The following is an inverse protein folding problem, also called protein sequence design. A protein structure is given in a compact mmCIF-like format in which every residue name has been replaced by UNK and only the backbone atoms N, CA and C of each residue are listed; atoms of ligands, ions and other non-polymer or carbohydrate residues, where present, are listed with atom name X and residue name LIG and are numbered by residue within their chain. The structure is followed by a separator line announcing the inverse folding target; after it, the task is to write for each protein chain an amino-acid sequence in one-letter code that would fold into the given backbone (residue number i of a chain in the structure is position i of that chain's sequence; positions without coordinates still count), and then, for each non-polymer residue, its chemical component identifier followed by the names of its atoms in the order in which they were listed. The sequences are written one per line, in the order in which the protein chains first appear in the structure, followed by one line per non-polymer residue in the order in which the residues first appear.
data_IF_878387734373
#
_entry.id   IF_878387734373
#
_cell.length_a   1.000
_cell.length_b   1.000
_cell.length_c   1.000
_cell.angle_alpha   90.00
_cell.angle_beta   90.00
_cell.angle_gamma   90.00
#
_symmetry.space_group_name_H-M   'P 1'
#
loop_
_entity.id
_entity.type
_entity.pdbx_description
1 polymer ?
#
# COMPACT_ATOMS: atom_id res chain seq x y z
N UNK A 1 -3.71 2.95 12.14
CA UNK A 1 -3.91 4.24 11.66
C UNK A 1 -4.48 5.01 12.60
N UNK A 2 -4.63 4.82 13.92
CA UNK A 2 -4.81 5.67 15.00
C UNK A 2 -6.03 6.85 14.58
N UNK A 3 -6.75 6.28 14.22
CA UNK A 3 -7.98 7.27 13.72
C UNK A 3 -9.30 8.00 15.11
N UNK A 4 -8.43 7.59 16.22
CA UNK A 4 -9.16 8.25 17.28
C UNK A 4 -8.08 8.93 18.34
N UNK A 5 -7.22 9.99 17.60
CA UNK A 5 -5.94 10.80 18.40
C UNK A 5 -6.57 11.32 19.76
N UNK A 6 -6.00 11.93 20.61
CA UNK A 6 -6.20 12.84 21.66
C UNK A 6 -5.92 14.44 21.15
N UNK A 7 -6.82 14.93 20.96
CA UNK A 7 -6.97 16.64 20.70
C UNK A 7 -5.50 17.13 22.16
N UNK A 8 -4.90 18.40 21.22
CA UNK A 8 -3.52 18.72 21.64
C UNK A 8 -4.35 20.13 22.70
N UNK A 9 -5.73 20.25 22.39
CA UNK A 9 -5.52 21.62 23.10
C UNK A 9 -6.19 21.42 24.36
N UNK A 10 -7.38 19.78 24.23
CA UNK A 10 -8.29 20.06 25.19
C UNK A 10 -7.94 18.43 25.70
N UNK A 11 -7.19 17.87 25.45
CA UNK A 11 -6.92 15.98 26.12
C UNK A 11 -8.36 15.36 25.46
N UNK A 12 -9.06 15.42 24.75
CA UNK A 12 -10.07 14.68 24.31
C UNK A 12 -9.93 13.93 23.24
N UNK A 13 -10.39 12.68 23.32
CA UNK A 13 -10.55 11.94 21.89
C UNK A 13 -11.31 11.86 20.90
N UNK A 14 -11.20 12.12 19.60
CA UNK A 14 -12.11 11.86 18.32
C UNK A 14 -11.45 11.70 17.47
N UNK A 15 -12.07 11.98 16.34
CA UNK A 15 -12.43 11.12 14.75
C UNK A 15 -10.91 12.51 14.60
N UNK A 16 -9.42 11.83 13.89
CA UNK A 16 -8.57 12.03 13.36
C UNK A 16 -8.81 12.66 12.03
N UNK A 17 -8.22 14.29 11.47
CA UNK A 17 -8.76 14.72 10.17
C UNK A 17 -7.20 15.16 10.02
N UNK A 18 -6.95 15.18 8.57
CA UNK A 18 -8.01 14.84 7.46
C UNK A 18 -7.58 13.58 7.05
N UNK A 19 -8.15 13.03 6.24
CA UNK A 19 -8.60 11.39 5.76
C UNK A 19 -7.24 11.65 4.82
N UNK A 20 -6.93 12.36 3.64
CA UNK A 20 -6.23 12.69 2.69
C UNK A 20 -5.79 14.02 2.33
N UNK A 21 -4.93 14.30 1.49
CA UNK A 21 -4.46 15.79 1.00
C UNK A 21 -4.26 15.65 -0.31
N UNK A 22 -3.83 16.66 -0.91
CA UNK A 22 -3.36 17.42 -2.20
C UNK A 22 -2.65 18.85 -2.51
N UNK A 23 -2.09 19.17 -2.99
CA UNK A 23 -1.81 20.09 -3.27
C UNK A 23 -2.53 21.32 -2.53
N UNK A 24 -2.17 22.48 -1.70
CA UNK A 24 -2.97 23.24 -0.90
C UNK A 24 -2.42 24.33 -0.56
N UNK A 25 -0.87 24.69 -0.79
CA UNK A 25 -0.18 26.18 -1.66
C UNK A 25 1.36 25.90 -1.11
N UNK A 26 1.84 26.95 -0.11
CA UNK A 26 3.28 26.77 -0.13
C UNK A 26 4.05 27.53 -1.05
N UNK A 27 4.82 26.87 -2.06
CA UNK A 27 5.59 27.44 -3.15
C UNK A 27 4.75 27.03 -4.51
N UNK A 28 3.79 26.41 -4.22
CA UNK A 28 2.72 26.67 -5.70
C UNK A 28 1.45 26.53 -5.39
N UNK A 29 1.23 26.72 -6.66
CA UNK A 29 -0.43 27.77 -6.60
C UNK A 29 -1.03 26.78 -8.27
N UNK A 30 -2.60 26.60 -7.83
CA UNK A 30 -3.52 26.77 -9.05
C UNK A 30 -3.87 27.86 -9.65
N UNK A 31 -3.18 28.20 -10.80
CA UNK A 31 -3.30 29.20 -11.75
C UNK A 31 -5.21 29.08 -11.86
N UNK A 32 -6.40 29.93 -11.68
CA UNK A 32 -7.87 30.08 -11.74
C UNK A 32 -8.19 31.53 -12.46
N UNK A 33 -8.94 31.29 -13.60
CA UNK A 33 -9.67 32.25 -14.12
C UNK A 33 -10.86 32.79 -13.86
N UNK A 34 -10.55 34.36 -13.26
CA UNK A 34 -11.52 35.40 -12.60
C UNK A 34 -12.02 36.34 -13.92
N UNK A 35 -12.73 36.95 -13.92
CA UNK A 35 -13.41 38.06 -14.59
C UNK A 35 -13.57 39.22 -13.92
N UNK A 36 -12.58 40.17 -14.15
CA UNK A 36 -12.57 41.62 -13.78
C UNK A 36 -12.79 42.56 -15.05
N UNK A 37 -14.19 43.21 -14.39
CA UNK A 37 -14.06 44.19 -15.38
C UNK A 37 -14.73 43.56 -16.72
N UNK A 38 -15.28 42.17 -17.47
CA UNK A 38 -15.41 41.84 -18.44
C UNK A 38 -13.96 41.08 -18.95
N UNK A 39 -12.69 41.66 -18.16
CA UNK A 39 -11.72 41.22 -18.68
C UNK A 39 -11.17 39.61 -18.21
N UNK A 40 -10.76 39.03 -18.91
CA UNK A 40 -9.83 37.46 -17.90
C UNK A 40 -8.52 37.81 -17.24
N UNK A 41 -8.77 37.62 -15.96
CA UNK A 41 -7.34 37.66 -14.84
C UNK A 41 -7.10 36.16 -14.47
N UNK A 42 -5.79 35.60 -14.38
CA UNK A 42 -5.47 34.84 -14.03
C UNK A 42 -5.38 34.77 -12.82
N UNK A 43 -5.03 34.14 -11.54
CA UNK A 43 -4.89 34.63 -10.31
C UNK A 43 -4.63 33.39 -9.68
N UNK A 44 -3.63 33.18 -9.06
CA UNK A 44 -2.58 32.10 -8.42
C UNK A 44 -3.24 32.21 -6.99
N UNK A 45 -4.11 30.78 -6.30
CA UNK A 45 -4.83 30.25 -5.48
C UNK A 45 -4.26 29.20 -4.52
N UNK A 46 -4.75 28.71 -3.42
CA UNK A 46 -4.07 27.69 -2.55
C UNK A 46 -5.32 27.44 -1.63
N UNK A 47 -5.00 26.50 -0.68
CA UNK A 47 -6.07 26.30 0.52
C UNK A 47 -6.16 25.19 -0.08
N UNK A 48 -6.75 24.28 1.38
CA UNK A 48 -7.47 23.10 1.10
C UNK A 48 -9.14 23.39 0.23
N UNK A 49 -9.22 24.22 -0.12
CA UNK A 49 -10.29 24.60 -1.23
C UNK A 49 -9.82 24.62 -2.72
N UNK A 50 -8.86 24.36 -2.85
CA UNK A 50 -8.43 23.92 -3.38
C UNK A 50 -8.18 22.59 -3.81
N UNK A 51 -7.32 21.60 -2.95
CA UNK A 51 -7.43 20.30 -2.57
C UNK A 51 -8.63 19.25 -2.98
N UNK A 52 -9.73 19.82 -2.31
CA UNK A 52 -10.74 19.79 -2.26
C UNK A 52 -11.92 18.94 -3.55
N UNK A 53 -11.81 20.17 -4.75
CA UNK A 53 -12.01 20.17 -6.12
C UNK A 53 -11.17 19.10 -6.50
N UNK A 54 -10.29 18.74 -6.18
CA UNK A 54 -9.36 17.93 -7.14
C UNK A 54 -9.78 16.55 -7.02
N UNK A 55 -9.39 16.15 -5.42
CA UNK A 55 -10.45 15.27 -5.03
C UNK A 55 -11.42 14.84 -5.52
N UNK A 56 -12.56 15.49 -5.38
CA UNK A 56 -13.71 15.29 -6.32
C UNK A 56 -13.88 15.11 -7.63
N UNK A 57 -13.33 15.78 -8.29
CA UNK A 57 -12.50 15.79 -10.16
C UNK A 57 -12.17 13.98 -10.24
N UNK A 58 -11.26 13.74 -8.98
CA UNK A 58 -11.07 12.32 -9.19
C UNK A 58 -11.43 11.45 -8.79
N UNK A 59 -11.99 11.34 -8.11
CA UNK A 59 -13.24 10.28 -7.26
C UNK A 59 -14.50 9.91 -8.64
N UNK A 60 -14.56 11.05 -9.21
CA UNK A 60 -15.55 10.88 -10.69
C UNK A 60 -15.29 10.35 -11.86
N UNK A 61 -13.84 10.28 -11.57
CA UNK A 61 -13.01 9.37 -13.08
C UNK A 61 -13.21 7.94 -12.43
N UNK A 62 -12.58 7.72 -11.02
CA UNK A 62 -12.68 6.42 -10.47
C UNK A 62 -14.29 5.67 -10.33
N UNK A 63 -15.22 6.44 -10.09
CA UNK A 63 -16.71 6.11 -10.55
C UNK A 63 -16.98 5.84 -12.39
N UNK A 64 -16.04 6.65 -13.42
CA UNK A 64 -16.36 6.59 -14.47
C UNK A 64 -16.06 4.95 -14.96
N UNK A 65 -14.58 4.94 -13.92
CA UNK A 65 -13.88 3.56 -14.25
C UNK A 65 -14.55 2.21 -13.92
N UNK A 66 -15.42 2.72 -12.42
CA UNK A 66 -15.71 1.61 -11.76
C UNK A 66 -17.06 1.40 -12.84
N UNK A 67 -17.64 2.28 -12.90
CA UNK A 67 -19.10 1.74 -14.25
C UNK A 67 -18.49 0.86 -15.35
N UNK A 68 -17.55 1.11 -15.64
CA UNK A 68 -17.24 0.75 -17.76
C UNK A 68 -16.71 -0.60 -17.25
N UNK A 69 -16.18 -1.04 -15.47
CA UNK A 69 -15.88 -2.46 -15.05
C UNK A 69 -16.91 -2.74 -14.25
N UNK A 70 -18.00 -2.36 -14.24
CA UNK A 70 -19.10 -3.17 -13.81
C UNK A 70 -19.87 -2.83 -12.30
N UNK A 71 -18.78 -2.26 -11.61
CA UNK A 71 -18.48 -2.29 -10.28
C UNK A 71 -19.68 -0.90 -10.06
N UNK A 72 -20.03 -1.17 -8.48
CA UNK A 72 -20.90 0.42 -8.42
C UNK A 72 -20.21 1.28 -8.32
N UNK A 73 -20.76 2.85 -7.56
CA UNK A 73 -20.29 3.78 -7.34
C UNK A 73 -19.36 4.38 -6.66
N UNK A 74 -18.41 4.89 -5.98
CA UNK A 74 -17.77 4.67 -4.62
C UNK A 74 -18.80 4.98 -3.12
N UNK A 75 -19.31 6.22 -3.59
CA UNK A 75 -20.18 6.58 -2.47
C UNK A 75 -19.06 7.22 -1.64
N UNK A 76 -19.68 6.58 -0.20
CA UNK A 76 -18.83 7.00 1.07
C UNK A 76 -17.79 5.88 1.00
N UNK A 77 -16.82 6.41 1.01
CA UNK A 77 -15.73 5.00 0.57
C UNK A 77 -14.66 5.34 1.70
N UNK A 78 -14.86 6.38 2.52
CA UNK A 78 -13.39 6.03 3.26
C UNK A 78 -13.11 5.09 4.08
N UNK A 79 -13.80 3.90 4.58
CA UNK A 79 -13.18 2.21 5.16
C UNK A 79 -12.32 1.89 3.87
N UNK A 80 -12.25 1.70 2.50
CA UNK A 80 -11.68 1.21 1.38
C UNK A 80 -10.32 2.47 1.21
N UNK A 81 -10.63 3.96 1.49
CA UNK A 81 -9.15 4.58 1.36
C UNK A 81 -8.49 3.70 2.32
N UNK A 82 -8.66 3.59 3.56
CA UNK A 82 -7.98 2.95 4.59
C UNK A 82 -7.41 1.53 4.24
N UNK A 83 -8.37 0.76 3.88
CA UNK A 83 -7.80 -0.19 3.45
C UNK A 83 -6.65 -0.55 2.35
N UNK A 84 -7.17 0.26 1.15
CA UNK A 84 -6.25 0.42 0.16
C UNK A 84 -4.89 1.14 0.78
N UNK A 85 -4.70 2.14 1.33
CA UNK A 85 -4.00 2.29 1.85
C UNK A 85 -2.74 1.58 2.95
N UNK A 86 -3.18 0.36 3.09
CA UNK A 86 -2.78 -1.07 4.01
C UNK A 86 -2.47 -2.19 2.93
N UNK A 87 -3.29 -2.03 1.84
CA UNK A 87 -3.12 -3.08 0.93
C UNK A 87 -1.99 -2.75 -0.28
N UNK A 88 -2.31 -1.24 -0.84
CA UNK A 88 -1.00 -0.99 -1.75
C UNK A 88 -0.51 0.31 -1.15
N UNK A 89 0.24 0.73 -0.40
CA UNK A 89 1.00 1.79 0.16
C UNK A 89 1.49 2.60 -1.14
N UNK A 90 1.37 2.11 -2.08
CA UNK A 90 1.88 3.55 -3.33
C UNK A 90 0.93 4.26 -3.78
N UNK A 91 -0.38 3.53 -3.61
CA UNK A 91 -1.50 4.59 -3.61
C UNK A 91 -1.91 6.01 -3.14
N UNK A 92 -0.87 5.94 -2.45
CA UNK A 92 -0.46 7.12 -1.44
C UNK A 92 0.78 7.60 -1.40
N UNK A 93 0.76 8.81 -1.90
CA UNK A 93 2.29 9.53 -1.22
C UNK A 93 2.31 10.14 0.16
N UNK A 94 2.85 9.72 1.06
CA UNK A 94 3.06 10.10 1.93
C UNK A 94 4.16 11.00 2.42
N UNK A 95 3.56 11.79 3.03
CA UNK A 95 3.78 13.68 3.39
C UNK A 95 4.58 13.07 4.90
N UNK A 96 5.50 12.87 4.94
CA UNK A 96 6.69 13.03 6.33
C UNK A 96 7.27 14.06 6.49
N UNK A 97 7.37 14.97 6.07
CA UNK A 97 7.48 15.96 6.69
C UNK A 97 7.03 17.51 6.41
N UNK A 98 6.79 18.33 7.56
CA UNK A 98 6.30 19.35 7.88
C UNK A 98 5.00 19.15 9.64
N UNK A 99 4.24 20.16 9.26
CA UNK A 99 3.47 20.44 10.54
C UNK A 99 2.24 21.66 9.94
N UNK A 100 1.34 21.37 10.74
CA UNK A 100 0.34 22.73 11.05
C UNK A 100 -0.13 23.20 12.00
N UNK A 101 0.97 23.26 12.69
CA UNK A 101 1.61 24.17 14.16
C UNK A 101 1.37 25.59 13.69
N UNK A 102 0.04 26.44 13.73
CA UNK A 102 -0.19 27.80 13.52
C UNK A 102 -1.57 28.37 14.33
N UNK A 103 -1.40 27.70 15.91
CA UNK A 103 -2.94 28.04 16.42
C UNK A 103 -2.17 29.21 17.10
N UNK A 104 -3.41 30.34 17.68
CA UNK A 104 -3.28 31.23 18.40
C UNK A 104 -4.30 32.05 18.94
N UNK A 105 -4.07 32.67 20.27
CA UNK A 105 -5.30 33.28 20.89
C UNK A 105 -4.86 35.21 21.06
N UNK A 106 -6.12 35.44 20.29
CA UNK A 106 -6.08 37.15 20.30
C UNK A 106 -6.12 37.56 22.00
N UNK A 107 -4.99 38.87 21.70
CA UNK A 107 -4.40 39.45 23.24
C UNK A 107 -4.40 40.72 22.99
N UNK A 108 -4.19 41.52 23.74
CA UNK A 108 -4.01 43.04 23.61
C UNK A 108 -2.37 43.13 23.27
N UNK A 109 -1.83 44.22 22.99
CA UNK A 109 -0.61 44.66 22.77
C UNK A 109 0.60 44.28 23.63
N UNK A 110 0.07 44.44 24.84
CA UNK A 110 0.63 44.53 25.74
C UNK A 110 1.41 43.30 26.76
N UNK A 111 0.36 42.17 26.25
CA UNK A 111 0.54 40.69 26.12
C UNK A 111 1.89 40.24 25.83
N UNK A 112 2.54 39.49 27.21
CA UNK A 112 3.87 39.15 26.39
C UNK A 112 3.81 38.09 25.58
N UNK A 113 5.00 38.24 24.49
CA UNK A 113 4.70 37.75 23.49
C UNK A 113 3.97 38.18 22.32
N UNK A 114 2.68 39.01 22.47
CA UNK A 114 2.11 39.29 21.62
C UNK A 114 2.54 39.92 20.10
N UNK A 115 2.40 39.67 19.45
CA UNK A 115 2.51 39.96 17.80
C UNK A 115 1.65 40.40 17.09
N UNK A 116 2.14 41.77 16.18
CA UNK A 116 0.64 41.85 15.36
C UNK A 116 1.08 40.97 14.35
N UNK A 117 -0.42 40.75 13.89
CA UNK A 117 -0.73 39.73 12.74
C UNK A 117 -1.23 40.91 11.69
N UNK A 118 -0.84 41.03 10.08
CA UNK A 118 -1.45 41.78 9.74
C UNK A 118 -2.64 41.54 9.09
N UNK A 119 -2.34 39.91 8.44
CA UNK A 119 -3.92 39.80 7.91
C UNK A 119 -5.46 39.79 8.71
N UNK A 120 -4.77 39.57 10.11
CA UNK A 120 -5.85 39.88 11.05
C UNK A 120 -6.19 41.07 11.95
N UNK A 121 -5.29 42.09 11.41
CA UNK A 121 -4.80 43.47 11.91
C UNK A 121 -5.27 43.34 13.40
N UNK A 122 -4.64 42.20 14.32
CA UNK A 122 -4.75 42.25 15.64
C UNK A 122 -3.49 41.49 16.45
N UNK A 123 -3.61 42.03 17.61
CA UNK A 123 -2.54 41.28 18.20
C UNK A 123 -2.93 39.70 18.44
N UNK A 124 -2.05 38.89 18.42
CA UNK A 124 -1.76 37.25 18.87
C UNK A 124 -0.70 36.71 19.75
N UNK A 125 -1.14 35.48 20.75
CA UNK A 125 -0.34 34.96 21.10
C UNK A 125 0.32 33.38 20.24
N UNK A 126 0.87 33.34 19.73
CA UNK A 126 1.01 31.56 19.23
C UNK A 126 1.09 30.85 20.50
N UNK A 127 0.14 29.85 20.38
CA UNK A 127 0.39 28.78 21.44
C UNK A 127 1.22 27.79 21.15
N UNK A 128 1.62 27.35 19.89
CA UNK A 128 2.07 26.73 19.41
C UNK A 128 2.03 24.97 19.12
N UNK A 129 0.01 24.52 19.48
CA UNK A 129 -0.34 23.52 19.57
C UNK A 129 -0.45 23.12 18.24
N UNK A 130 -0.46 22.00 17.51
CA UNK A 130 -0.97 21.47 16.45
C UNK A 130 0.05 20.12 16.50
N UNK A 131 0.48 19.66 14.95
CA UNK A 131 0.36 18.05 14.48
C UNK A 131 1.68 18.04 13.79
N UNK A 132 2.13 17.44 13.98
CA UNK A 132 3.64 17.29 13.29
C UNK A 132 3.27 16.17 11.68
N UNK A 133 4.00 16.20 10.61
CA UNK A 133 3.72 15.29 9.78
C UNK A 133 4.60 13.95 10.09
N UNK A 134 4.61 12.77 9.47
CA UNK A 134 5.18 11.64 9.99
C UNK A 134 4.65 10.00 9.05
N UNK A 135 5.63 9.33 9.00
CA UNK A 135 5.28 8.22 8.25
C UNK A 135 4.16 7.31 8.75
N UNK A 136 3.01 7.18 7.43
CA UNK A 136 2.10 6.33 7.52
C UNK A 136 0.58 7.44 7.45
N UNK A 137 -0.65 7.45 8.46
CA UNK A 137 -1.59 8.46 8.73
C UNK A 137 -1.46 9.48 10.12
N UNK A 138 -1.06 10.63 9.34
CA UNK A 138 -1.17 11.63 10.05
C UNK A 138 -2.02 12.57 10.57
N UNK A 139 -1.94 13.77 11.24
CA UNK A 139 -3.48 14.59 11.40
C UNK A 139 -2.56 16.30 11.00
N UNK A 140 -2.15 15.69 9.79
CA UNK A 140 -1.29 16.82 8.50
C UNK A 140 -2.13 16.52 7.76
N UNK A 141 -1.68 15.53 7.23
CA UNK A 141 -2.04 15.48 5.76
C UNK A 141 -2.16 14.29 5.25
N UNK A 142 -2.89 12.89 6.66
CA UNK A 142 -4.06 12.00 6.68
C UNK A 142 -3.12 10.96 6.04
N UNK A 143 -3.83 10.32 4.98
CA UNK A 143 -3.31 9.07 4.43
C UNK A 143 -1.90 9.85 3.50
N UNK A 144 -1.91 10.82 3.09
CA UNK A 144 -0.91 11.68 1.95
C UNK A 144 -1.64 11.80 0.83
N UNK A 145 -1.08 12.14 -0.55
CA UNK A 145 -1.75 12.66 -1.60
C UNK A 145 -1.96 11.74 -2.57
N UNK A 146 -2.81 11.56 -3.38
CA UNK A 146 -3.54 10.67 -4.05
C UNK A 146 -1.79 10.27 -5.63
N UNK A 147 -1.55 8.90 -5.81
CA UNK A 147 -1.73 8.35 -7.02
C UNK A 147 -2.79 7.85 -7.37
N UNK A 148 -3.26 8.91 -8.76
CA UNK A 148 -4.87 8.36 -9.48
C UNK A 148 -4.69 6.81 -10.30
N UNK A 149 -3.51 6.23 -10.55
CA UNK A 149 -3.25 4.93 -11.23
C UNK A 149 -3.35 4.22 -10.17
N UNK A 150 -2.61 4.22 -9.03
CA UNK A 150 -2.81 2.49 -8.38
C UNK A 150 -3.62 3.23 -7.38
N UNK A 151 -4.04 4.06 -6.74
CA UNK A 151 -5.56 4.04 -6.10
C UNK A 151 -6.60 4.03 -7.13
N UNK A 152 -6.95 4.14 -8.01
CA UNK A 152 -7.84 3.48 -8.36
C UNK A 152 -7.76 1.97 -8.79
N UNK A 153 -6.92 1.23 -9.14
CA UNK A 153 -6.53 0.22 -9.25
C UNK A 153 -6.81 -0.85 -8.12
N UNK A 154 -6.09 0.14 -6.54
CA UNK A 154 -6.88 -0.44 -5.56
C UNK A 154 -7.96 -0.95 -4.85
N UNK A 155 -8.63 0.43 -5.11
CA UNK A 155 -9.89 0.39 -5.12
C UNK A 155 -10.75 -0.44 -5.79
N UNK A 156 -10.95 -0.38 -6.87
CA UNK A 156 -11.20 -1.41 -7.86
C UNK A 156 -10.95 -2.90 -7.26
N UNK A 157 -9.84 -3.25 -6.82
CA UNK A 157 -9.07 -4.71 -6.45
C UNK A 157 -10.38 -4.78 -5.30
N UNK A 158 -10.19 -3.67 -4.37
CA UNK A 158 -11.26 -3.81 -3.12
C UNK A 158 -12.98 -4.39 -2.98
N UNK A 159 -13.31 -3.20 -4.09
CA UNK A 159 -14.58 -3.40 -4.39
C UNK A 159 -14.91 -4.77 -5.11
N UNK A 160 -13.83 -5.27 -5.97
CA UNK A 160 -14.04 -6.52 -6.55
C UNK A 160 -14.11 -7.89 -5.88
N UNK A 161 -13.46 -7.66 -4.54
CA UNK A 161 -13.15 -8.30 -3.91
C UNK A 161 -13.88 -8.72 -2.48
N UNK A 162 -14.87 -7.25 -1.96
CA UNK A 162 -16.08 -7.04 -1.16
C UNK A 162 -17.10 -8.36 -2.07
N UNK A 163 -17.64 -7.96 -3.49
CA UNK A 163 -18.28 -8.44 -4.19
C UNK A 163 -18.57 -10.04 -4.96
N UNK A 164 -17.38 -10.42 -5.11
CA UNK A 164 -16.61 -11.50 -5.77
C UNK A 164 -15.84 -12.33 -5.03
N UNK A 165 -14.76 -12.04 -3.88
CA UNK A 165 -13.62 -12.05 -3.46
C UNK A 165 -14.04 -14.29 -3.27
N UNK A 166 -13.13 -14.96 -3.50
CA UNK A 166 -13.06 -16.23 -3.32
C UNK A 166 -12.07 -16.13 -2.49
N UNK A 167 -11.04 -15.61 -2.11
CA UNK A 167 -9.61 -16.31 -1.27
C UNK A 167 -9.96 -16.06 -0.33
N UNK A 168 -9.47 -17.39 0.23
CA UNK A 168 -9.59 -17.26 2.24
C UNK A 168 -8.56 -16.53 2.86
N UNK A 169 -8.81 -15.76 3.69
CA UNK A 169 -7.95 -14.59 4.72
C UNK A 169 -6.95 -15.58 4.99
N UNK A 170 -5.40 -15.38 5.64
CA UNK A 170 -4.25 -15.97 5.96
C UNK A 170 -4.73 -16.92 7.42
N UNK A 171 -5.56 -15.63 7.94
CA UNK A 171 -5.77 -16.14 9.66
C UNK A 171 -7.14 -16.09 9.44
N UNK A 172 -7.72 -17.17 10.60
CA UNK A 172 -9.46 -17.52 10.03
C UNK A 172 -10.10 -16.82 11.26
N UNK A 173 -9.19 -16.09 12.27
CA UNK A 173 -9.56 -15.13 13.18
C UNK A 173 -8.11 -14.55 13.76
N UNK A 174 -8.02 -13.04 14.54
CA UNK A 174 -7.21 -13.07 15.07
C UNK A 174 -7.54 -11.41 16.14
N UNK A 175 -6.48 -11.32 17.11
CA UNK A 175 -6.19 -10.22 18.13
C UNK A 175 -5.46 -9.21 17.31
N UNK A 176 -4.85 -8.28 17.90
CA UNK A 176 -3.55 -7.42 18.02
C UNK A 176 -2.27 -7.79 18.51
N UNK A 177 -1.70 -8.98 18.44
CA UNK A 177 -0.80 -9.48 18.41
C UNK A 177 -0.56 -10.85 17.46
N UNK A 178 -1.71 -11.51 17.55
CA UNK A 178 -1.75 -12.75 16.92
C UNK A 178 -2.85 -13.54 16.46
N UNK A 179 -2.95 -14.75 15.41
CA UNK A 179 -4.13 -15.21 15.34
C UNK A 179 -4.03 -16.79 14.92
N UNK A 180 -5.11 -17.35 14.35
CA UNK A 180 -5.34 -18.84 13.77
C UNK A 180 -5.39 -19.11 12.45
N UNK A 181 -4.64 -19.52 12.24
CA UNK A 181 -4.22 -20.28 11.11
C UNK A 181 -5.59 -20.63 10.01
N UNK A 182 -6.18 -19.89 8.83
CA UNK A 182 -7.49 -20.28 8.25
C UNK A 182 -7.31 -21.89 7.10
N UNK A 183 -5.60 -22.07 6.60
CA UNK A 183 -5.36 -23.33 6.02
C UNK A 183 -4.27 -23.38 5.86
N UNK A 184 -3.93 -25.04 5.42
CA UNK A 184 -2.39 -25.60 4.85
C UNK A 184 -2.16 -25.17 3.90
N UNK A 185 -0.82 -23.96 4.22
CA UNK A 185 -0.15 -23.27 3.22
C UNK A 185 1.55 -22.79 3.61
N UNK A 186 1.91 -22.52 2.42
CA UNK A 186 3.25 -21.53 2.46
C UNK A 186 3.16 -20.50 2.87
N UNK A 187 3.98 -19.22 3.88
CA UNK A 187 3.81 -18.31 3.80
C UNK A 187 5.60 -17.87 3.49
N UNK A 188 5.74 -16.95 2.86
CA UNK A 188 6.86 -16.58 2.89
C UNK A 188 7.54 -15.66 3.89
N UNK A 189 8.00 -15.23 4.40
CA UNK A 189 8.63 -14.16 5.43
C UNK A 189 9.62 -13.47 5.37
N UNK A 190 9.84 -12.24 5.14
CA UNK A 190 10.68 -11.25 4.91
C UNK A 190 10.42 -10.09 6.04
N UNK A 191 11.45 -9.66 6.59
CA UNK A 191 12.03 -8.23 7.75
C UNK A 191 12.41 -7.12 6.64
N UNK A 192 11.15 -6.05 6.75
CA UNK A 192 11.80 -5.01 6.32
C UNK A 192 12.64 -3.80 7.59
N UNK A 193 12.32 -4.33 8.81
CA UNK A 193 13.29 -3.78 9.93
C UNK A 193 14.68 -3.04 9.69
N UNK A 194 14.86 -1.39 10.20
CA UNK A 194 16.12 -0.92 9.70
C UNK A 194 17.50 -1.97 10.40
N UNK A 195 17.07 -1.99 11.64
CA UNK A 195 18.32 -2.97 12.50
C UNK A 195 17.88 -4.73 12.50
N UNK A 196 18.81 -5.35 12.24
CA UNK A 196 19.03 -7.04 12.01
C UNK A 196 18.00 -7.50 13.36
N UNK A 197 17.51 -8.55 13.26
CA UNK A 197 16.66 -9.13 14.18
C UNK A 197 16.71 -10.48 13.89
N UNK A 198 16.79 -10.96 15.33
CA UNK A 198 15.64 -12.88 15.25
C UNK A 198 14.77 -12.61 15.80
N UNK A 199 13.89 -13.28 14.40
CA UNK A 199 12.26 -13.28 14.27
C UNK A 199 11.73 -15.10 14.43
N UNK A 200 11.41 -14.52 15.42
CA UNK A 200 10.50 -16.19 16.07
C UNK A 200 9.04 -15.98 15.70
N UNK A 201 8.67 -16.66 14.87
CA UNK A 201 7.49 -17.43 14.49
C UNK A 201 6.28 -18.41 15.41
N UNK A 202 5.75 -17.53 16.69
CA UNK A 202 5.31 -18.62 17.63
C UNK A 202 4.01 -18.99 16.88
N UNK A 203 3.95 -20.27 18.05
CA UNK A 203 3.07 -20.74 17.70
C UNK A 203 3.09 -21.95 16.53
N UNK A 204 4.01 -21.50 15.27
CA UNK A 204 4.26 -22.66 14.38
C UNK A 204 6.16 -23.39 14.68
N UNK A 205 6.75 -22.46 15.27
CA UNK A 205 7.43 -23.13 15.81
C UNK A 205 9.03 -22.55 14.79
N UNK A 206 8.48 -21.75 13.65
CA UNK A 206 9.53 -21.13 12.81
C UNK A 206 10.69 -19.71 13.95
N UNK A 207 11.98 -19.92 13.31
CA UNK A 207 12.67 -18.95 13.60
C UNK A 207 13.70 -18.85 12.09
N UNK A 208 13.86 -17.21 12.43
CA UNK A 208 14.43 -16.22 10.87
C UNK A 208 15.68 -15.48 11.49
N UNK A 209 17.04 -15.52 11.39
CA UNK A 209 17.74 -14.56 11.36
C UNK A 209 17.79 -13.76 10.19
N UNK A 210 17.35 -12.64 10.22
CA UNK A 210 17.50 -11.30 9.24
C UNK A 210 18.63 -9.95 9.48
N UNK A 211 19.25 -9.73 8.26
CA UNK A 211 19.86 -8.25 8.44
C UNK A 211 19.56 -7.01 8.43
N UNK A 212 19.85 -5.80 8.55
CA UNK A 212 19.18 -5.09 8.59
C UNK A 212 18.80 -4.33 7.10
N UNK A 213 17.59 -3.99 6.94
CA UNK A 213 17.47 -3.29 5.71
C UNK A 213 17.59 -1.71 5.85
N UNK A 214 18.15 -1.55 4.51
CA UNK A 214 18.58 0.11 3.90
C UNK A 214 17.31 0.82 4.29
N UNK A 215 17.82 2.12 4.16
CA UNK A 215 16.57 2.99 4.18
C UNK A 215 15.68 3.21 2.80
N UNK A 216 16.91 2.93 1.63
CA UNK A 216 16.22 2.86 0.34
C UNK A 216 15.98 1.68 0.17
N UNK A 217 16.04 0.59 0.56
CA UNK A 217 15.84 -0.73 0.44
C UNK A 217 14.00 -0.70 -0.43
N UNK A 218 13.82 -1.73 -0.90
CA UNK A 218 12.47 -2.04 -1.96
C UNK A 218 11.80 -2.34 -0.55
N UNK A 219 10.65 -1.88 -0.33
CA UNK A 219 9.26 -2.03 -0.10
C UNK A 219 8.69 -1.92 -0.91
N UNK A 220 7.14 -2.44 -0.04
CA UNK A 220 5.78 -2.37 -1.06
C UNK A 220 5.55 -1.08 -1.61
N UNK A 221 5.78 -0.13 -1.13
CA UNK A 221 5.26 1.13 -1.73
C UNK A 221 6.44 1.14 -3.22
N UNK A 222 7.50 1.61 -2.95
CA UNK A 222 9.00 1.42 -3.70
C UNK A 222 8.09 0.11 -5.05
N UNK A 223 7.72 -0.96 -4.38
CA UNK A 223 7.85 -1.84 -5.61
C UNK A 223 6.66 -1.19 -6.33
N UNK A 224 5.60 -0.95 -6.01
CA UNK A 224 4.17 -0.46 -6.56
C UNK A 224 4.18 1.20 -7.26
N UNK A 225 5.14 1.87 -7.03
CA UNK A 225 6.01 2.70 -7.71
C UNK A 225 6.49 2.58 -8.84
N UNK A 226 7.61 1.08 -8.82
CA UNK A 226 8.27 1.25 -10.11
C UNK A 226 7.65 0.34 -11.13
N UNK A 227 6.01 -0.07 -10.88
CA UNK A 227 5.79 -1.18 -11.85
C UNK A 227 4.68 0.52 -12.74
N UNK A 228 5.16 1.53 -12.54
CA UNK A 228 4.57 2.35 -13.65
C UNK A 228 5.11 2.58 -14.56
N UNK A 229 4.63 2.66 -16.02
CA UNK A 229 5.54 2.56 -17.46
C UNK A 229 6.12 3.93 -17.60
N UNK A 230 5.78 4.54 -17.02
CA UNK A 230 6.83 6.08 -16.69
C UNK A 230 7.62 6.24 -16.14
N UNK A 231 8.19 5.17 -14.77
CA UNK A 231 9.14 5.23 -14.00
C UNK A 231 10.43 5.52 -14.52
N UNK A 232 10.87 6.26 -13.92
CA UNK A 232 12.09 6.25 -14.56
C UNK A 232 13.39 5.17 -14.47
N UNK A 233 14.13 4.23 -15.34
CA UNK A 233 14.55 2.62 -15.36
C UNK A 233 16.03 3.56 -14.59
N UNK A 234 16.37 4.94 -14.51
CA UNK A 234 18.14 5.11 -14.25
C UNK A 234 17.52 5.29 -12.29
N UNK A 235 16.70 5.08 -12.01
CA UNK A 235 16.15 5.59 -10.23
C UNK A 235 16.13 4.02 -10.09
N UNK A 236 15.29 3.15 -10.94
CA UNK A 236 15.47 1.55 -10.12
C UNK A 236 16.63 1.47 -10.25
N UNK A 237 17.60 1.52 -11.05
CA UNK A 237 19.01 1.43 -11.16
C UNK A 237 19.71 1.63 -10.36
N UNK A 238 19.21 3.26 -9.63
CA UNK A 238 20.12 3.72 -8.49
C UNK A 238 19.41 2.62 -6.99
N UNK A 239 18.65 2.85 -7.21
CA UNK A 239 17.82 2.30 -6.00
C UNK A 239 18.22 0.24 -5.45
N UNK A 240 18.58 0.19 -7.04
CA UNK A 240 19.09 -1.11 -6.57
C UNK A 240 20.16 -1.79 -5.82
N UNK A 241 20.21 -2.72 -5.66
CA UNK A 241 21.50 -3.13 -4.68
C UNK A 241 21.88 -2.84 -2.67
N UNK A 242 20.56 -1.92 -2.39
CA UNK A 242 20.67 -1.02 -1.38
C UNK A 242 19.91 -2.66 -0.52
N UNK A 243 20.89 -3.03 0.49
CA UNK A 243 20.55 -4.21 1.44
C UNK A 243 19.13 -4.33 1.79
N UNK A 244 18.71 -5.80 1.62
CA UNK A 244 17.19 -5.71 2.09
C UNK A 244 17.31 -7.47 2.72
N UNK A 245 16.85 -8.16 3.84
CA UNK A 245 16.32 -9.57 4.12
C UNK A 245 16.20 -10.09 2.80
N UNK A 246 16.66 -11.16 2.58
CA UNK A 246 15.84 -12.30 1.71
C UNK A 246 14.90 -12.83 2.27
N UNK A 247 13.96 -13.20 1.47
CA UNK A 247 12.50 -14.05 2.50
C UNK A 247 12.96 -15.32 2.72
N UNK A 248 12.52 -15.88 3.82
CA UNK A 248 12.42 -17.10 3.75
C UNK A 248 11.01 -17.83 3.85
N UNK A 249 10.66 -19.42 3.84
CA UNK A 249 9.62 -19.54 3.75
C UNK A 249 9.46 -20.42 4.90
N UNK A 250 8.13 -20.51 4.86
CA UNK A 250 7.78 -21.67 6.45
C UNK A 250 6.22 -22.17 5.35
N UNK A 251 6.35 -23.70 5.92
CA UNK A 251 5.12 -24.38 6.01
C UNK A 251 4.22 -24.35 7.29
N UNK A 252 2.77 -24.16 7.14
CA UNK A 252 1.91 -24.11 8.31
C UNK A 252 0.71 -24.65 7.80
N UNK A 253 -0.16 -25.25 9.28
CA UNK A 253 -1.21 -26.29 9.23
C UNK A 253 -2.55 -25.19 9.53
N UNK A 254 -3.63 -25.76 9.04
CA UNK A 254 -5.00 -24.91 9.41
C UNK A 254 -5.12 -25.30 10.66
N UNK A 255 -5.32 -23.69 11.76
CA UNK A 255 -5.96 -24.46 12.97
C UNK A 255 -4.34 -23.86 13.99
N UNK A 256 -3.68 -24.18 13.57
CA UNK A 256 -2.36 -23.24 14.00
C UNK A 256 -2.44 -21.79 14.72
N UNK A 257 -1.67 -21.56 15.59
CA UNK A 257 -2.12 -20.26 16.18
C UNK A 257 -0.22 -19.54 15.55
N UNK A 258 -0.81 -18.71 15.30
CA UNK A 258 0.45 -17.36 14.60
C UNK A 258 0.55 -16.68 15.45
N UNK A 259 1.59 -15.73 16.38
CA UNK A 259 2.28 -14.87 16.53
C UNK A 259 3.90 -14.11 16.12
N UNK A 260 4.09 -13.38 16.64
CA UNK A 260 5.48 -13.18 16.00
C UNK A 260 6.26 -12.18 17.11
N UNK A 261 7.55 -12.53 17.57
CA UNK A 261 8.62 -11.91 18.28
C UNK A 261 9.72 -11.59 17.51
N UNK A 262 10.62 -10.36 17.91
CA UNK A 262 11.57 -9.59 17.61
C UNK A 262 12.73 -9.74 18.59
N UNK A 263 13.61 -10.18 18.86
CA UNK A 263 14.52 -10.11 20.15
C UNK A 263 13.73 -10.65 20.83
N UNK A 264 13.02 -11.57 21.15
CA UNK A 264 12.01 -12.17 22.50
C UNK A 264 11.39 -11.19 22.73
N UNK A 265 10.60 -9.84 21.88
CA UNK A 265 9.78 -9.05 22.08
C UNK A 265 8.47 -9.40 21.26
N UNK A 266 7.42 -9.56 21.65
CA UNK A 266 6.19 -9.84 21.21
C UNK A 266 5.75 -8.66 20.09
N UNK A 267 6.00 -8.86 19.30
CA UNK A 267 5.22 -7.86 17.89
C UNK A 267 3.97 -7.75 17.74
N UNK A 268 3.33 -6.48 17.80
CA UNK A 268 1.73 -5.90 17.14
C UNK A 268 1.56 -6.23 16.07
N UNK A 269 0.39 -7.05 15.64
CA UNK A 269 -0.13 -7.70 14.52
C UNK A 269 -0.37 -6.58 13.71
N UNK A 270 0.17 -5.59 13.21
CA UNK A 270 -0.32 -4.33 12.25
C UNK A 270 -1.51 -4.35 11.28
N UNK A 271 -2.18 -3.54 11.00
CA UNK A 271 -3.31 -3.63 9.92
C UNK A 271 -3.75 -4.67 9.44
N UNK A 272 -3.46 -6.00 10.42
CA UNK A 272 -4.34 -7.53 9.54
C UNK A 272 -6.31 -7.29 8.86
N UNK A 273 -6.35 -6.33 9.97
CA UNK A 273 -8.20 -6.37 9.65
C UNK A 273 -8.10 -6.18 7.89
N UNK A 274 -7.35 -5.20 7.93
CA UNK A 274 -6.97 -4.55 5.91
C UNK A 274 -6.41 -5.51 4.99
N UNK A 275 -5.46 -6.36 5.52
CA UNK A 275 -4.13 -7.17 5.02
C UNK A 275 -4.58 -8.64 4.47
N UNK A 276 -5.56 -9.10 5.55
CA UNK A 276 -5.68 -10.36 6.22
C UNK A 276 -6.19 -11.37 4.78
N UNK A 277 -7.11 -10.76 4.53
CA UNK A 277 -7.94 -11.34 3.23
C UNK A 277 -7.21 -11.25 1.80
N UNK A 278 -6.38 -10.30 2.04
CA UNK A 278 -5.34 -10.24 0.67
C UNK A 278 -3.80 -11.17 0.81
N UNK A 279 -4.06 -11.97 1.52
CA UNK A 279 -2.89 -13.03 1.55
C UNK A 279 -2.05 -12.64 2.02
N UNK A 280 -1.42 -11.38 2.88
CA UNK A 280 -0.31 -10.82 3.55
C UNK A 280 -1.00 -10.22 4.91
N UNK A 281 -0.06 -10.54 5.99
CA UNK A 281 0.05 -9.60 7.34
C UNK A 281 1.54 -9.00 7.78
N UNK A 282 1.57 -8.32 8.55
CA UNK A 282 2.53 -7.81 9.55
C UNK A 282 2.63 -7.75 10.49
N UNK A 283 3.86 -8.03 10.88
CA UNK A 283 3.77 -7.98 12.80
C UNK A 283 4.72 -6.87 12.71
N UNK A 284 4.83 -5.57 13.40
CA UNK A 284 5.18 -4.53 13.76
C UNK A 284 4.95 -3.14 13.82
N UNK A 285 4.64 -1.62 12.61
CA UNK A 285 4.21 -1.10 12.55
C UNK A 285 4.19 0.00 11.57
N UNK A 286 4.33 1.20 11.47
CA UNK A 286 4.18 1.71 10.15
C UNK A 286 5.62 1.94 9.36
N UNK A 287 6.16 2.13 10.58
CA UNK A 287 7.55 2.78 10.18
C UNK A 287 8.75 1.09 9.88
N UNK A 288 7.83 -0.06 9.73
CA UNK A 288 8.28 -1.47 9.39
C UNK A 288 8.03 -2.40 10.39
N UNK A 289 8.59 -3.95 10.03
CA UNK A 289 8.14 -5.10 10.67
C UNK A 289 8.76 -6.03 9.40
N UNK A 290 7.96 -7.21 10.09
CA UNK A 290 8.19 -8.48 9.62
C UNK A 290 6.79 -8.94 8.11
N UNK A 291 6.90 -9.00 7.83
CA UNK A 291 5.71 -9.29 6.45
C UNK A 291 5.76 -10.57 6.15
N UNK A 292 4.83 -11.85 6.39
CA UNK A 292 3.83 -12.65 6.02
C UNK A 292 3.20 -12.59 4.70
N UNK A 293 3.49 -13.48 3.59
CA UNK A 293 2.67 -13.65 2.36
C UNK A 293 2.61 -14.42 2.00
N UNK A 294 1.83 -15.32 1.34
CA UNK A 294 1.39 -16.14 0.21
C UNK A 294 2.37 -16.04 -0.64
N UNK A 295 3.21 -17.12 -1.20
CA UNK A 295 4.03 -17.16 -2.55
C UNK A 295 2.93 -17.66 -3.81
N UNK A 296 1.76 -18.19 -3.12
CA UNK A 296 0.89 -18.70 -4.38
C UNK A 296 -0.52 -17.21 -4.45
N UNK A 297 -0.96 -17.35 -5.40
CA UNK A 297 -2.21 -16.05 -5.69
C UNK A 297 -3.10 -16.87 -5.82
N UNK A 298 -4.75 -16.52 -5.34
CA UNK A 298 -6.49 -16.88 -5.39
C UNK A 298 -6.42 -15.83 -6.92
N UNK A 299 -6.69 -16.10 -8.13
CA UNK A 299 -7.56 -15.41 -9.29
C UNK A 299 -8.75 -14.82 -8.56
N UNK A 300 -8.47 -13.43 -8.32
CA UNK A 300 -10.10 -12.35 -8.51
C UNK A 300 -9.96 -12.06 -9.41
N UNK A 301 -10.82 -12.48 -10.35
CA UNK A 301 -11.20 -11.60 -11.74
C UNK A 301 -12.26 -11.04 -11.92
N UNK A 302 -12.29 -9.73 -12.53
CA UNK A 302 -13.37 -8.67 -12.50
C UNK A 302 -15.06 -9.42 -12.61
N UNK A 303 -15.83 -9.19 -11.76
CA UNK A 303 -17.09 -9.79 -11.67
C UNK A 303 -17.17 -11.26 -11.77
N UNK A 304 -15.88 -11.99 -11.04
CA UNK A 304 -16.03 -13.31 -10.75
C UNK A 304 -16.51 -14.41 -12.18
N UNK A 305 -15.68 -13.83 -13.02
CA UNK A 305 -15.38 -14.59 -14.32
C UNK A 305 -14.62 -15.24 -15.01
N UNK A 306 -14.49 -16.59 -15.81
CA UNK A 306 -13.83 -17.58 -16.29
C UNK A 306 -13.12 -16.90 -17.29
N UNK A 307 -11.85 -17.49 -17.72
CA UNK A 307 -11.39 -17.46 -19.26
C UNK A 307 -11.13 -15.93 -19.63
N UNK A 308 -10.88 -14.83 -18.50
CA UNK A 308 -10.26 -13.31 -18.66
C UNK A 308 -9.04 -13.47 -18.91
N UNK A 309 -8.47 -12.21 -19.62
CA UNK A 309 -6.48 -12.53 -19.70
C UNK A 309 -6.50 -11.40 -18.77
N UNK A 310 -5.30 -12.00 -18.16
CA UNK A 310 -4.44 -10.80 -16.97
C UNK A 310 -3.62 -9.93 -17.35
N UNK A 311 -3.08 -8.60 -16.94
CA UNK A 311 -2.22 -8.54 -17.54
C UNK A 311 -0.96 -8.43 -16.57
N UNK A 312 0.10 -8.93 -16.80
CA UNK A 312 1.22 -8.73 -16.54
C UNK A 312 2.15 -7.45 -16.74
N UNK A 313 2.40 -6.98 -15.45
CA UNK A 313 3.61 -5.61 -15.73
C UNK A 313 4.90 -6.38 -14.40
N UNK A 314 5.56 -6.23 -15.52
CA UNK A 314 7.15 -6.71 -15.12
C UNK A 314 8.51 -5.23 -15.16
N UNK A 315 8.85 -4.97 -13.82
CA UNK A 315 9.78 -4.29 -14.03
C UNK A 315 11.03 -5.23 -13.52
N UNK A 316 12.21 -5.21 -14.27
CA UNK A 316 13.38 -6.15 -13.90
C UNK A 316 14.60 -4.72 -13.86
N UNK A 317 15.45 -5.03 -12.73
CA UNK A 317 16.91 -4.57 -12.48
C UNK A 317 17.64 -5.80 -12.68
N UNK A 318 18.92 -5.48 -13.12
CA UNK A 318 19.64 -6.25 -13.34
C UNK A 318 20.12 -6.87 -14.83
N UNK A 319 21.55 -7.30 -15.06
CA UNK A 319 22.05 -7.82 -16.45
C UNK A 319 21.80 -9.03 -17.04
N UNK A 320 21.42 -10.11 -15.84
CA UNK A 320 20.94 -11.60 -16.22
C UNK A 320 19.78 -11.53 -17.07
N UNK A 321 19.34 -12.39 -18.08
CA UNK A 321 18.32 -12.90 -18.69
C UNK A 321 17.88 -13.36 -17.77
N UNK A 322 16.51 -12.77 -17.03
CA UNK A 322 15.23 -13.55 -16.12
C UNK A 322 14.44 -13.74 -17.64
N UNK A 323 13.28 -14.85 -17.25
CA UNK A 323 12.59 -15.13 -17.42
C UNK A 323 11.49 -15.78 -16.25
N UNK A 324 10.13 -15.42 -16.52
CA UNK A 324 9.06 -15.64 -15.66
C UNK A 324 8.00 -16.36 -16.34
N UNK A 325 7.74 -17.86 -15.45
CA UNK A 325 6.36 -18.36 -16.00
C UNK A 325 5.38 -18.93 -14.94
N UNK A 326 4.35 -17.99 -15.54
CA UNK A 326 3.34 -18.76 -14.14
C UNK A 326 2.27 -19.80 -14.60
N UNK A 327 1.86 -20.19 -13.65
CA UNK A 327 1.29 -21.60 -13.79
C UNK A 327 0.16 -21.70 -12.53
N UNK A 328 -0.45 -22.86 -12.54
CA UNK A 328 -1.22 -23.46 -11.98
C UNK A 328 -1.05 -24.22 -11.23
N UNK A 329 -1.59 -24.17 -9.65
CA UNK A 329 -1.45 -25.05 -8.73
C UNK A 329 -2.42 -25.59 -7.90
N UNK A 330 -2.30 -26.53 -7.11
CA UNK A 330 -3.96 -27.05 -6.45
C UNK A 330 -4.63 -26.79 -5.18
N UNK A 331 -3.60 -26.02 -4.39
CA UNK A 331 -3.86 -25.77 -3.31
C UNK A 331 -2.38 -24.31 -3.11
N UNK A 332 -2.56 -23.86 -1.71
CA UNK A 332 -2.02 -22.65 -0.71
C UNK A 332 -0.30 -23.08 -1.30
N UNK A 333 0.13 -24.40 -0.72
CA UNK A 333 1.32 -24.60 -0.71
C UNK A 333 2.13 -24.92 -1.76
N UNK A 334 1.60 -24.88 -3.10
CA UNK A 334 1.63 -25.09 -4.34
C UNK A 334 1.91 -26.02 -5.06
N UNK A 335 1.65 -26.77 -4.49
CA UNK A 335 0.86 -28.47 -4.83
C UNK A 335 0.70 -28.77 -6.74
N UNK A 336 1.24 -29.44 -7.10
CA UNK A 336 0.99 -29.76 -8.46
C UNK A 336 0.82 -31.69 -8.61
N UNK A 337 -0.04 -32.27 -8.47
CA UNK A 337 -0.90 -33.90 -8.51
C UNK A 337 0.26 -34.17 -7.23
N UNK A 338 -0.03 -33.69 -6.14
CA UNK A 338 0.72 -34.09 -4.85
C UNK A 338 2.34 -34.17 -5.10
N UNK A 339 2.48 -33.26 -6.18
CA UNK A 339 4.20 -33.12 -5.88
C UNK A 339 4.29 -31.56 -5.11
N UNK A 340 5.49 -31.58 -4.21
CA UNK A 340 5.80 -30.15 -3.67
C UNK A 340 6.61 -29.67 -4.66
N UNK A 341 7.09 -28.26 -4.16
CA UNK A 341 7.57 -27.45 -4.41
C UNK A 341 9.05 -27.61 -4.68
N UNK A 342 9.89 -28.25 -5.45
CA UNK A 342 11.06 -28.77 -5.40
C UNK A 342 11.63 -30.32 -5.03
N UNK A 343 10.35 -30.68 -5.61
CA UNK A 343 10.35 -32.44 -5.91
C UNK A 343 10.64 -33.21 -7.24
N UNK A 344 11.50 -33.99 -7.10
CA UNK A 344 11.31 -34.81 -8.51
C UNK A 344 10.01 -34.79 -9.43
N UNK A 345 9.70 -33.87 -10.69
CA UNK A 345 9.32 -34.07 -11.59
C UNK A 345 8.13 -32.73 -11.59
N UNK A 346 8.39 -32.06 -9.83
CA UNK A 346 7.75 -30.98 -10.19
C UNK A 346 7.75 -29.79 -11.01
N UNK A 347 9.20 -29.50 -11.93
CA UNK A 347 9.20 -28.81 -12.58
C UNK A 347 8.10 -29.40 -14.27
N UNK A 348 8.54 -29.96 -14.40
CA UNK A 348 7.92 -30.72 -15.50
C UNK A 348 6.19 -30.68 -15.40
N UNK A 349 6.05 -31.00 -14.13
CA UNK A 349 4.18 -30.75 -13.70
C UNK A 349 4.14 -29.53 -14.08
N UNK A 350 4.77 -28.18 -13.55
CA UNK A 350 4.50 -26.80 -13.54
C UNK A 350 4.46 -26.75 -14.87
N UNK A 351 5.24 -27.12 -16.28
CA UNK A 351 5.23 -26.71 -17.08
C UNK A 351 4.07 -26.96 -17.95
N UNK A 352 3.93 -28.10 -17.06
CA UNK A 352 2.43 -28.78 -18.60
C UNK A 352 0.70 -27.78 -17.63
N UNK A 353 1.19 -26.56 -16.87
CA UNK A 353 0.33 -26.03 -16.17
C UNK A 353 0.57 -24.62 -16.05
N UNK A 354 1.79 -24.08 -17.27
CA UNK A 354 1.96 -22.69 -17.12
C UNK A 354 0.71 -22.11 -18.35
N UNK A 355 0.18 -21.08 -18.26
CA UNK A 355 -0.76 -19.93 -19.04
C UNK A 355 -0.35 -19.56 -20.11
N UNK A 356 -0.40 -19.80 -20.79
CA UNK A 356 -0.65 -18.77 -22.12
C UNK A 356 -0.27 -17.65 -22.37
N UNK A 357 0.81 -16.88 -22.77
CA UNK A 357 1.07 -15.82 -23.04
C UNK A 357 0.52 -15.12 -23.97
N UNK A 358 0.09 -13.75 -24.37
CA UNK A 358 -0.42 -13.46 -25.49
C UNK A 358 0.47 -13.39 -26.25
N UNK A 359 0.63 -13.75 -27.57
CA UNK A 359 1.99 -13.55 -28.73
C UNK A 359 2.73 -14.80 -28.72
N UNK A 360 2.57 -15.96 -27.82
CA UNK A 360 2.80 -17.33 -27.79
C UNK A 360 3.70 -17.49 -27.04
N UNK A 361 3.76 -18.85 -26.78
CA UNK A 361 4.52 -19.52 -25.82
C UNK A 361 3.95 -19.42 -24.38
N UNK A 362 5.00 -19.54 -23.13
CA UNK A 362 4.89 -19.81 -21.61
C UNK A 362 5.49 -18.72 -20.74
N UNK A 363 6.88 -18.42 -21.75
CA UNK A 363 7.74 -17.88 -20.93
C UNK A 363 7.46 -15.71 -21.33
N UNK A 364 7.57 -15.45 -20.24
CA UNK A 364 7.71 -13.88 -20.25
C UNK A 364 9.29 -13.53 -20.01
N UNK A 365 9.67 -12.86 -20.80
CA UNK A 365 11.31 -12.14 -20.77
C UNK A 365 11.30 -10.99 -19.62
N UNK A 366 11.96 -10.98 -19.18
CA UNK A 366 12.50 -10.14 -18.47
C UNK A 366 13.12 -8.21 -19.31
N UNK A 367 12.46 -7.35 -19.30
CA UNK A 367 12.72 -6.10 -19.81
C UNK A 367 14.46 -5.86 -20.04
N UNK A 368 14.87 -6.08 -18.42
CA UNK A 368 16.29 -6.04 -17.68
C UNK A 368 16.58 -4.45 -17.96
N UNK A 369 17.56 -4.54 -17.22
CA UNK A 369 18.56 -3.03 -17.22
C UNK A 369 17.51 -1.26 -16.24
N UNK A 370 16.61 -2.15 -15.44
CA UNK A 370 15.67 -0.82 -14.61
C UNK A 370 14.17 -0.92 -15.78
N UNK A 371 14.12 -1.28 -16.89
CA UNK A 371 13.11 -1.55 -18.00
C UNK A 371 11.84 -1.75 -17.68
N UNK A 372 10.81 -1.54 -18.40
CA UNK A 372 8.91 -2.13 -17.73
C UNK A 372 8.93 -2.33 -19.17
N UNK A 373 8.11 -3.90 -19.04
CA UNK A 373 7.18 -4.61 -20.11
C UNK A 373 5.56 -4.67 -19.63
N UNK A 374 5.06 -5.06 -20.18
CA UNK A 374 3.34 -5.21 -19.75
C UNK A 374 3.44 -6.62 -21.12
N UNK A 375 2.42 -7.71 -20.55
CA UNK A 375 2.04 -8.56 -21.61
C UNK A 375 0.52 -9.15 -20.68
N UNK A 376 -0.04 -10.39 -21.46
CA UNK A 376 -1.28 -10.55 -20.89
C UNK A 376 -1.16 -11.97 -20.83
N UNK A 377 -1.54 -12.84 -19.78
CA UNK A 377 -2.07 -14.08 -19.83
C UNK A 377 -3.20 -14.44 -20.83
N UNK A 378 -3.56 -15.60 -20.92
CA UNK A 378 -4.65 -15.97 -21.32
C UNK A 378 -5.17 -17.29 -20.11
N UNK A 379 -6.92 -17.58 -20.59
CA UNK A 379 -7.38 -18.31 -19.67
C UNK A 379 -6.83 -18.20 -18.41
N UNK A 380 -7.16 -17.14 -17.67
CA UNK A 380 -7.16 -17.12 -16.31
C UNK A 380 -8.67 -16.93 -15.81
N UNK A 381 -9.08 -18.48 -14.88
CA UNK A 381 -10.11 -18.73 -13.91
C UNK A 381 -10.40 -17.70 -12.99
N UNK A 382 -11.52 -17.80 -12.67
CA UNK A 382 -12.44 -17.39 -11.02
C UNK A 382 -11.69 -18.48 -9.84
N UNK A 383 -11.35 -17.98 -9.07
CA UNK A 383 -10.48 -18.85 -7.97
C UNK A 383 -9.31 -20.16 -8.58
#
# INVERSE_FOLDING_TARGET
FGLMPVNVSNGKTGRGIPDVAALGGGSMFYYVLYYLQGDPLYSANAGTSSATPMWASLTAQMDAIFHDIGLPNLGFYNDILYQAAAISPGAFNDVTLGNNISSYFIADRDTPYAIYDQALDRYIVPTGLGYQSGEGYDLTTGLGTPDGLLLTRALATIANHELYGVDAPVLSSHDTVSGTLDADQTLLVQSTLANGASVAVNGVGAQFQFGGSSSIAWDARLAEKVMQADFSPDLVRLLDGAPQAMPGSMQVAAGQSMGMSFNNSQAALYQANNTNDYGFLTWGSSSGGVTVARPVLVAETPLGHDDVNAVVRIRQNGVYDQHLTLYRVDDLSGHIGGLAPGDAGYAAAAAGRAYSVVGGGTVINGPGYGQFSQTQITDVDHG
#
